data_IF_881135934181
#
_entry.id   IF_881135934181
#
_cell.length_a   1.000
_cell.length_b   1.000
_cell.length_c   1.000
_cell.angle_alpha   90.00
_cell.angle_beta   90.00
_cell.angle_gamma   90.00
#
_symmetry.space_group_name_H-M   'P 1'
#
loop_
_entity.id
_entity.type
_entity.pdbx_description
1 polymer ?
#
# COMPACT_ATOMS: atom_id res chain seq x y z
N UNK A 1 46.20 23.61 23.88
CA UNK A 1 45.70 22.44 24.50
C UNK A 1 45.22 22.65 24.93
N UNK A 2 43.71 22.64 25.06
CA UNK A 2 43.32 21.59 24.21
C UNK A 2 41.79 20.84 24.95
N UNK A 3 41.08 22.36 25.11
CA UNK A 3 39.54 21.56 26.02
C UNK A 3 38.98 20.59 25.07
N UNK A 4 38.59 19.45 25.20
CA UNK A 4 37.59 18.66 24.71
C UNK A 4 36.47 19.03 25.65
N UNK A 5 35.11 19.58 25.04
CA UNK A 5 33.94 19.58 25.35
C UNK A 5 33.41 18.13 24.62
N UNK A 6 33.41 17.25 25.81
CA UNK A 6 32.42 15.98 25.53
C UNK A 6 30.79 16.32 25.69
N UNK A 7 29.97 17.06 24.18
CA UNK A 7 28.90 17.01 24.28
C UNK A 7 28.38 15.79 23.90
N UNK A 8 27.07 15.49 24.81
CA UNK A 8 26.26 13.94 24.84
C UNK A 8 25.58 14.46 23.64
N UNK A 9 25.62 13.79 22.35
CA UNK A 9 25.05 12.72 21.57
C UNK A 9 23.83 12.45 21.81
N UNK A 10 22.41 13.12 22.42
CA UNK A 10 21.33 11.85 22.24
C UNK A 10 21.05 11.66 20.95
N UNK A 11 21.41 10.37 20.54
CA UNK A 11 21.05 9.81 19.81
C UNK A 11 19.42 9.41 19.36
N UNK A 12 19.38 10.32 18.49
CA UNK A 12 17.09 10.24 18.20
C UNK A 12 17.07 9.15 17.87
N UNK A 13 15.86 7.95 18.41
CA UNK A 13 15.14 6.53 18.35
C UNK A 13 14.21 6.72 17.81
N UNK A 14 13.73 6.94 16.55
CA UNK A 14 12.62 7.13 16.08
C UNK A 14 12.96 6.92 14.32
N UNK A 15 12.55 5.33 14.08
CA UNK A 15 11.33 5.38 13.35
C UNK A 15 11.28 3.42 13.44
N UNK A 16 11.39 2.91 14.29
CA UNK A 16 11.00 1.51 14.40
C UNK A 16 9.76 1.23 15.06
N UNK A 17 9.45 2.12 16.34
CA UNK A 17 8.03 1.65 17.44
C UNK A 17 7.03 1.95 16.84
N UNK A 18 7.08 2.89 15.23
CA UNK A 18 5.57 2.64 15.04
C UNK A 18 5.15 1.56 14.23
N UNK A 19 5.94 0.50 13.66
CA UNK A 19 5.63 -0.69 12.70
C UNK A 19 5.34 -1.66 14.11
N UNK A 20 6.08 -1.72 15.02
CA UNK A 20 5.92 -2.83 16.11
C UNK A 20 4.23 -2.83 16.80
N UNK A 21 4.37 -1.41 16.73
CA UNK A 21 2.07 -1.54 17.53
C UNK A 21 1.38 -1.61 16.30
N UNK A 22 1.33 -1.50 15.02
CA UNK A 22 0.64 -2.08 14.52
C UNK A 22 0.45 -3.70 13.73
N UNK A 23 1.61 -4.38 14.52
CA UNK A 23 1.53 -6.05 14.23
C UNK A 23 0.29 -6.30 15.34
N UNK A 24 0.04 -6.15 16.04
CA UNK A 24 -0.50 -6.14 17.70
C UNK A 24 -1.84 -6.13 17.78
N UNK A 25 -2.35 -4.99 16.84
CA UNK A 25 -3.66 -4.70 16.77
C UNK A 25 -4.26 -5.21 15.31
N UNK A 26 -2.99 -5.04 14.42
CA UNK A 26 -3.53 -5.79 13.19
C UNK A 26 -4.29 -7.65 12.81
N UNK A 27 -3.31 -7.80 13.77
CA UNK A 27 -3.55 -9.55 14.11
C UNK A 27 -5.13 -9.66 15.24
N UNK A 28 -5.49 -8.52 15.73
CA UNK A 28 -6.92 -8.95 17.04
C UNK A 28 -8.04 -9.07 16.24
N UNK A 29 -7.86 -8.65 14.43
CA UNK A 29 -9.39 -8.93 13.81
C UNK A 29 -8.99 -9.44 12.50
N UNK A 30 -7.94 -9.93 11.78
CA UNK A 30 -7.95 -10.52 11.12
C UNK A 30 -8.25 -11.93 11.84
N UNK A 31 -9.24 -12.57 10.93
CA UNK A 31 -9.68 -13.75 11.12
C UNK A 31 -8.54 -14.33 9.90
N UNK A 32 -7.33 -15.02 10.96
CA UNK A 32 -6.35 -15.46 10.00
C UNK A 32 -6.37 -16.74 10.14
N UNK A 33 -7.02 -17.40 8.37
CA UNK A 33 -7.30 -18.50 8.19
C UNK A 33 -6.56 -19.42 8.23
N UNK A 34 -5.03 -18.86 8.56
CA UNK A 34 -4.42 -19.77 8.25
C UNK A 34 -2.87 -19.06 8.85
N UNK A 35 -2.35 -19.44 10.03
CA UNK A 35 -0.39 -19.09 10.17
C UNK A 35 -0.14 -19.83 9.90
N UNK A 36 0.98 -19.86 9.16
CA UNK A 36 2.30 -20.75 8.63
C UNK A 36 3.01 -20.92 9.70
N UNK A 37 2.89 -21.86 10.74
CA UNK A 37 3.62 -22.37 11.73
C UNK A 37 5.09 -23.50 10.88
N UNK A 38 5.99 -23.35 11.71
CA UNK A 38 7.13 -24.57 11.02
C UNK A 38 7.07 -25.58 10.75
N UNK A 39 5.94 -26.39 11.03
CA UNK A 39 5.49 -28.01 11.40
C UNK A 39 4.45 -27.93 11.22
N UNK A 40 4.48 -28.07 9.51
CA UNK A 40 3.49 -29.35 8.75
C UNK A 40 2.36 -29.60 8.99
N UNK A 41 1.29 -28.47 9.66
CA UNK A 41 -0.23 -28.69 9.69
C UNK A 41 -0.80 -27.39 9.94
N UNK A 42 -1.63 -26.74 9.07
CA UNK A 42 -2.28 -25.80 9.04
C UNK A 42 -2.97 -26.11 9.92
N UNK A 43 -3.33 -25.14 11.41
CA UNK A 43 -3.91 -25.06 12.34
C UNK A 43 -4.77 -24.01 11.90
N UNK A 44 -6.16 -24.18 12.25
CA UNK A 44 -6.74 -22.89 11.62
C UNK A 44 -7.52 -22.38 13.29
N UNK A 45 -7.63 -21.37 13.42
CA UNK A 45 -8.41 -20.91 14.82
C UNK A 45 -9.74 -21.58 15.19
N UNK A 46 -10.54 -22.23 14.01
CA UNK A 46 -11.59 -23.17 14.52
C UNK A 46 -10.86 -24.70 15.45
N UNK A 47 -9.60 -24.64 15.52
CA UNK A 47 -9.18 -26.06 15.56
C UNK A 47 -8.77 -25.71 17.23
N UNK A 48 -8.63 -24.57 17.73
CA UNK A 48 -8.19 -23.92 19.22
C UNK A 48 -9.60 -24.76 20.24
N UNK A 49 -9.27 -24.75 21.18
CA UNK A 49 -10.04 -24.68 22.63
C UNK A 49 -10.56 -23.35 22.96
N UNK A 50 -11.64 -22.97 23.04
CA UNK A 50 -12.04 -22.03 24.10
C UNK A 50 -11.44 -21.13 24.90
N UNK A 51 -10.40 -22.06 25.73
CA UNK A 51 -9.23 -21.42 26.10
C UNK A 51 -8.23 -21.10 25.86
N UNK A 52 -7.42 -21.53 24.58
CA UNK A 52 -6.59 -21.28 23.72
C UNK A 52 -6.89 -20.27 23.19
N UNK A 53 -8.42 -19.62 22.10
CA UNK A 53 -8.95 -18.70 21.72
C UNK A 53 -8.43 -17.45 22.49
N UNK A 54 -9.14 -17.85 23.79
CA UNK A 54 -9.09 -16.53 24.84
C UNK A 54 -7.32 -16.17 25.45
N UNK A 55 -6.46 -17.13 25.43
CA UNK A 55 -5.50 -16.65 25.52
C UNK A 55 -4.33 -16.26 23.98
N UNK A 56 -5.00 -16.61 23.64
CA UNK A 56 -4.51 -16.05 22.08
C UNK A 56 -5.09 -14.85 22.31
N UNK A 57 -6.49 -14.38 21.80
CA UNK A 57 -6.42 -12.92 21.98
C UNK A 57 -5.62 -12.30 22.55
N UNK A 58 -5.53 -12.71 24.29
CA UNK A 58 -5.17 -11.75 25.17
C UNK A 58 -3.69 -11.76 24.89
N UNK A 59 -2.91 -12.39 24.11
CA UNK A 59 -1.37 -12.41 23.41
C UNK A 59 -1.43 -11.29 22.55
N UNK A 60 -2.66 -11.12 21.84
CA UNK A 60 -2.81 -10.33 20.49
C UNK A 60 -2.80 -8.75 20.99
N UNK A 61 -4.00 -8.62 22.28
CA UNK A 61 -4.17 -7.71 22.36
C UNK A 61 -3.22 -6.75 23.33
N UNK A 62 -2.22 -7.81 23.99
CA UNK A 62 -0.77 -7.44 25.41
C UNK A 62 0.11 -7.09 23.92
N UNK A 63 0.10 -7.39 22.83
CA UNK A 63 1.11 -7.30 21.51
C UNK A 63 2.08 -8.08 21.79
N UNK A 64 1.95 -9.21 22.89
CA UNK A 64 2.92 -10.57 22.66
C UNK A 64 3.54 -10.36 21.68
N UNK A 65 2.80 -11.15 20.82
CA UNK A 65 2.86 -11.76 19.40
C UNK A 65 3.18 -10.98 18.25
N UNK A 66 3.52 -9.74 18.66
CA UNK A 66 3.99 -8.65 17.70
C UNK A 66 5.23 -9.26 17.14
N UNK A 67 5.97 -9.84 18.50
CA UNK A 67 7.37 -9.88 18.40
C UNK A 67 7.91 -11.04 17.64
N UNK A 68 6.83 -11.69 17.05
CA UNK A 68 6.78 -13.59 16.34
C UNK A 68 6.88 -13.09 15.51
N UNK A 69 6.12 -11.47 14.72
CA UNK A 69 5.95 -11.18 13.02
C UNK A 69 7.37 -10.45 12.58
N UNK A 70 7.91 -10.82 11.69
CA UNK A 70 9.01 -9.94 10.82
C UNK A 70 8.30 -8.93 10.53
N UNK A 71 8.31 -7.41 10.17
CA UNK A 71 7.76 -6.81 9.73
C UNK A 71 8.32 -6.40 8.18
N UNK A 72 7.39 -6.52 7.12
CA UNK A 72 7.74 -6.39 5.85
C UNK A 72 8.33 -4.89 5.36
N UNK A 73 9.93 -4.99 5.16
CA UNK A 73 10.18 -4.09 4.47
C UNK A 73 9.72 -3.58 3.12
N UNK A 74 8.65 -2.57 2.71
CA UNK A 74 8.30 -2.00 1.30
C UNK A 74 9.76 -2.14 0.65
N UNK A 75 9.21 -2.94 -1.19
CA UNK A 75 10.18 -3.38 -2.02
C UNK A 75 11.05 -1.92 -2.72
N UNK A 76 10.17 -1.21 -2.55
CA UNK A 76 10.73 0.44 -3.26
C UNK A 76 11.57 1.01 -2.25
N UNK A 77 12.01 0.76 -0.85
CA UNK A 77 12.53 1.49 -0.23
C UNK A 77 13.92 0.65 -0.24
N UNK A 78 14.11 -0.76 -0.55
CA UNK A 78 15.41 -1.52 -0.63
C UNK A 78 16.40 -1.20 -1.88
N UNK A 79 17.57 -1.19 -1.50
CA UNK A 79 18.20 -0.82 -2.78
C UNK A 79 18.18 -1.66 -4.08
N UNK A 80 17.85 -3.28 -4.13
CA UNK A 80 17.27 -3.60 -5.28
C UNK A 80 16.31 -3.04 -6.25
N UNK A 81 15.17 -2.12 -5.75
CA UNK A 81 14.69 -1.52 -6.12
C UNK A 81 15.31 -0.54 -7.14
N UNK A 82 16.67 0.57 -7.08
CA UNK A 82 17.36 0.91 -8.36
C UNK A 82 17.89 0.31 -9.38
N UNK A 83 17.70 -1.22 -9.07
CA UNK A 83 18.46 -1.57 -10.43
C UNK A 83 17.13 -2.40 -10.88
N UNK A 84 15.72 -2.17 -10.93
CA UNK A 84 15.10 -2.25 -12.11
C UNK A 84 15.15 -1.96 -13.69
N UNK A 85 15.51 -2.72 -14.18
CA UNK A 85 15.81 -2.14 -15.67
C UNK A 85 14.56 -2.89 -16.79
N UNK A 86 14.10 -2.55 -17.09
CA UNK A 86 13.26 -3.34 -18.76
C UNK A 86 13.59 -3.09 -19.58
N UNK A 87 13.14 -4.15 -20.45
CA UNK A 87 13.51 -3.59 -22.22
C UNK A 87 12.88 -2.43 -22.60
N UNK A 88 13.10 -2.33 -23.83
CA UNK A 88 12.63 -1.12 -24.72
C UNK A 88 10.93 -1.37 -25.01
N UNK A 89 10.81 -2.76 -24.75
CA UNK A 89 9.19 -3.27 -24.68
C UNK A 89 8.37 -3.34 -23.87
N UNK A 90 9.16 -3.04 -22.86
CA UNK A 90 8.64 -2.89 -21.00
C UNK A 90 8.42 -4.39 -20.43
N UNK A 91 9.48 -5.51 -20.96
CA UNK A 91 9.80 -6.91 -20.46
C UNK A 91 10.75 -6.50 -19.41
N UNK A 92 10.34 -7.50 -18.45
CA UNK A 92 11.50 -8.13 -17.74
C UNK A 92 12.93 -8.27 -18.27
N UNK A 93 14.12 -7.69 -18.42
CA UNK A 93 15.74 -8.05 -18.78
C UNK A 93 15.88 -9.46 -17.80
N UNK A 94 15.88 -9.15 -16.44
CA UNK A 94 16.45 -10.19 -15.44
C UNK A 94 15.44 -11.49 -14.97
N UNK A 95 15.10 -12.60 -15.46
CA UNK A 95 14.69 -13.70 -15.12
C UNK A 95 15.60 -13.99 -14.36
N UNK A 96 15.03 -14.36 -12.86
CA UNK A 96 15.24 -15.79 -12.10
C UNK A 96 15.49 -17.06 -13.11
N UNK A 97 17.12 -17.17 -12.66
CA UNK A 97 17.34 -18.71 -13.36
C UNK A 97 16.28 -19.83 -12.41
N UNK A 98 15.83 -20.09 -12.53
CA UNK A 98 14.86 -21.76 -12.06
C UNK A 98 16.26 -22.33 -12.35
N UNK A 99 16.76 -22.64 -11.35
CA UNK A 99 18.30 -23.84 -11.57
C UNK A 99 17.22 -25.06 -11.82
N UNK A 100 16.83 -25.24 -12.75
CA UNK A 100 16.64 -27.19 -13.43
C UNK A 100 17.41 -27.92 -13.34
N UNK A 101 17.50 -28.92 -12.32
CA UNK A 101 18.31 -29.84 -11.94
C UNK A 101 19.14 -30.61 -12.56
N UNK A 102 20.78 -30.84 -12.54
CA UNK A 102 21.05 -31.65 -13.19
C UNK A 102 22.46 -32.28 -11.71
N UNK A 103 21.72 -33.55 -11.80
CA UNK A 103 23.17 -34.74 -11.11
C UNK A 103 23.20 -34.76 -9.60
N UNK A 104 22.21 -35.78 -8.77
CA UNK A 104 22.19 -36.71 -7.89
C UNK A 104 22.55 -36.32 -6.59
N UNK A 105 22.25 -36.67 -5.51
CA UNK A 105 21.53 -37.24 -4.41
C UNK A 105 21.70 -36.82 -2.97
N UNK A 106 20.67 -36.82 -2.39
CA UNK A 106 20.29 -36.92 -0.87
C UNK A 106 20.30 -35.96 -0.24
N UNK A 107 19.81 -34.45 0.15
CA UNK A 107 19.18 -34.77 1.47
C UNK A 107 18.11 -33.43 1.70
N UNK A 108 16.89 -33.61 1.21
CA UNK A 108 16.02 -32.84 2.43
C UNK A 108 16.19 -31.55 2.25
N UNK A 109 16.13 -30.55 1.32
CA UNK A 109 15.64 -29.05 1.84
C UNK A 109 14.51 -28.98 0.87
N UNK A 110 13.31 -29.04 1.16
CA UNK A 110 12.04 -28.26 -0.04
C UNK A 110 12.64 -26.62 -0.42
N UNK A 111 12.84 -26.53 -2.11
CA UNK A 111 12.97 -24.81 -1.50
C UNK A 111 11.85 -24.24 -1.62
N UNK A 112 12.28 -23.87 -0.46
CA UNK A 112 10.85 -22.31 -0.59
C UNK A 112 10.88 -21.32 -1.51
N UNK A 113 9.91 -21.18 -1.91
CA UNK A 113 9.84 -19.98 -3.06
C UNK A 113 10.55 -18.99 -2.25
N UNK A 114 11.84 -18.58 -2.92
CA UNK A 114 12.26 -17.38 -2.36
C UNK A 114 11.32 -16.37 -3.16
N UNK A 115 10.52 -15.67 -2.41
CA UNK A 115 9.62 -14.33 -3.11
C UNK A 115 10.66 -13.14 -2.90
N UNK A 116 11.17 -13.02 -4.54
CA UNK A 116 11.78 -12.16 -5.42
C UNK A 116 11.80 -10.73 -4.90
N UNK A 117 12.28 -9.93 -4.49
CA UNK A 117 12.55 -8.83 -3.15
C UNK A 117 11.40 -7.27 -3.58
N UNK A 118 11.41 -7.82 -4.91
CA UNK A 118 10.98 -6.46 -6.39
C UNK A 118 10.26 -7.60 -7.37
N UNK A 119 8.69 -7.20 -6.82
CA UNK A 119 8.09 -7.61 -7.79
C UNK A 119 8.61 -7.81 -9.06
N UNK A 120 7.76 -9.24 -9.97
CA UNK A 120 7.96 -9.48 -11.23
C UNK A 120 7.18 -8.67 -12.46
N UNK A 121 8.14 -8.04 -13.39
CA UNK A 121 7.72 -6.89 -14.32
C UNK A 121 6.79 -7.86 -15.51
N UNK A 122 6.63 -7.29 -16.54
CA UNK A 122 5.52 -8.40 -17.36
C UNK A 122 6.48 -8.79 -17.98
N UNK A 123 5.98 -10.30 -18.45
CA UNK A 123 5.73 -11.20 -18.84
C UNK A 123 6.45 -11.49 -20.87
N UNK A 124 5.23 -10.32 -21.27
CA UNK A 124 5.46 -9.78 -22.75
C UNK A 124 5.65 -8.86 -22.60
N UNK A 125 6.53 -8.12 -23.46
CA UNK A 125 6.48 -6.50 -24.14
C UNK A 125 4.89 -6.01 -24.38
N UNK A 126 5.36 -4.99 -23.47
CA UNK A 126 3.54 -4.07 -23.39
C UNK A 126 3.25 -3.43 -25.08
N UNK A 127 2.25 -3.45 -25.13
CA UNK A 127 1.89 -2.82 -26.76
C UNK A 127 2.01 -1.24 -26.54
N UNK A 128 2.23 -0.61 -27.55
CA UNK A 128 1.68 1.09 -27.50
C UNK A 128 0.55 1.21 -27.19
N UNK A 129 0.12 2.22 -26.51
CA UNK A 129 -1.26 2.70 -26.44
C UNK A 129 -2.38 2.56 -27.48
N UNK A 130 -1.60 3.06 -28.59
CA UNK A 130 -2.36 3.31 -29.78
C UNK A 130 -3.32 2.22 -30.34
N UNK A 131 -2.39 0.86 -29.96
CA UNK A 131 -3.05 -0.46 -29.96
C UNK A 131 -4.20 -0.96 -29.28
N UNK A 132 -4.44 0.17 -27.65
CA UNK A 132 -5.63 -0.32 -26.90
C UNK A 132 -6.86 1.11 -27.16
N UNK A 133 -6.26 1.80 -27.47
CA UNK A 133 -7.11 3.14 -28.34
C UNK A 133 -7.23 3.73 -29.19
N UNK A 134 -8.22 4.05 -29.98
CA UNK A 134 -8.06 4.84 -31.00
C UNK A 134 -8.33 6.12 -30.70
N UNK A 135 -8.88 6.54 -29.59
CA UNK A 135 -9.21 8.06 -29.02
C UNK A 135 -7.78 8.53 -27.76
N UNK A 136 -7.55 9.78 -27.92
CA UNK A 136 -6.42 10.22 -27.33
C UNK A 136 -6.89 9.49 -25.61
N UNK A 137 -5.67 9.34 -24.95
CA UNK A 137 -6.06 9.08 -23.86
C UNK A 137 -6.40 10.48 -22.53
N UNK A 138 -7.09 9.99 -21.98
CA UNK A 138 -7.59 10.57 -20.94
C UNK A 138 -5.93 11.88 -20.61
N UNK A 139 -6.15 12.85 -20.38
CA UNK A 139 -5.23 14.02 -19.43
C UNK A 139 -4.79 13.55 -18.17
N UNK A 140 -6.18 13.26 -17.50
CA UNK A 140 -5.84 12.16 -16.07
C UNK A 140 -5.69 11.06 -15.09
N UNK A 141 -4.94 10.85 -16.43
CA UNK A 141 -4.43 8.77 -16.37
C UNK A 141 -3.33 9.49 -15.34
N UNK A 142 -2.41 10.65 -15.37
CA UNK A 142 -1.41 10.67 -13.92
C UNK A 142 -2.31 11.19 -12.43
N UNK A 143 -2.86 11.79 -12.58
CA UNK A 143 -3.80 11.66 -11.46
C UNK A 143 -4.71 10.56 -10.91
N UNK A 144 -4.93 9.92 -11.62
CA UNK A 144 -5.68 8.08 -11.90
C UNK A 144 -4.53 7.49 -10.85
N UNK A 145 -3.55 7.52 -11.65
CA UNK A 145 -2.24 7.17 -11.56
C UNK A 145 -2.16 7.24 -9.60
N UNK A 146 -2.10 8.17 -8.83
CA UNK A 146 -1.95 8.38 -7.92
C UNK A 146 -2.83 7.40 -7.29
N UNK A 147 -4.37 7.52 -7.02
CA UNK A 147 -5.25 6.71 -6.86
C UNK A 147 -4.63 5.39 -6.18
N UNK A 148 -4.55 4.84 -7.87
CA UNK A 148 -3.66 3.51 -7.81
C UNK A 148 -3.02 3.06 -7.31
N UNK A 149 -1.84 3.69 -7.24
CA UNK A 149 -0.51 3.75 -6.20
C UNK A 149 -0.98 4.03 -4.70
N UNK A 150 -1.34 4.71 -4.41
CA UNK A 150 -2.33 4.99 -3.15
C UNK A 150 -2.76 3.61 -2.51
N UNK A 151 -3.60 3.21 -2.98
CA UNK A 151 -4.20 2.34 -2.95
C UNK A 151 -3.57 0.71 -3.01
N UNK A 152 -2.44 0.26 -3.91
CA UNK A 152 -1.75 -0.72 -4.03
C UNK A 152 -1.13 -0.74 -2.47
N UNK A 153 -0.05 0.96 -2.55
CA UNK A 153 0.59 0.84 -0.92
C UNK A 153 0.34 0.42 0.17
N UNK A 154 -1.08 1.19 0.11
CA UNK A 154 -1.94 0.90 1.33
C UNK A 154 -1.92 -0.81 1.21
N UNK A 155 -2.62 -1.33 0.54
CA UNK A 155 -3.08 -2.88 0.41
C UNK A 155 -1.39 -3.89 0.84
N UNK A 156 -0.19 -3.48 0.19
CA UNK A 156 0.18 -3.58 0.89
C UNK A 156 1.47 -4.37 2.01
N UNK A 157 1.24 -2.39 2.88
CA UNK A 157 1.37 -2.57 3.92
C UNK A 157 0.36 -2.67 5.14
N UNK A 158 -0.87 -3.29 4.49
CA UNK A 158 -2.23 -3.62 5.20
C UNK A 158 -1.69 -5.36 5.17
N UNK A 159 -1.42 -5.87 4.00
CA UNK A 159 -0.90 -7.60 4.02
C UNK A 159 0.18 -7.76 4.46
N UNK A 160 1.03 -6.96 4.99
CA UNK A 160 2.90 -6.89 5.56
C UNK A 160 3.54 -7.56 4.43
N UNK A 161 3.00 -7.30 3.15
CA UNK A 161 4.12 -7.79 1.71
C UNK A 161 3.30 -9.06 1.28
N UNK A 162 2.47 -9.63 1.98
CA UNK A 162 2.10 -10.85 1.15
C UNK A 162 0.43 -10.61 1.22
N UNK A 163 0.40 -9.97 -0.06
CA UNK A 163 -1.38 -10.27 -0.44
C UNK A 163 -2.08 -11.73 -0.80
N UNK A 164 -0.67 -12.50 -0.96
CA UNK A 164 -0.79 -14.29 -1.58
C UNK A 164 -2.03 -14.64 -0.21
N UNK A 165 -1.42 -14.94 0.99
CA UNK A 165 -1.92 -15.00 2.13
C UNK A 165 -3.36 -14.90 1.82
N UNK A 166 -4.23 -13.99 1.65
CA UNK A 166 -5.68 -13.48 1.11
C UNK A 166 -5.63 -12.40 -0.07
N UNK A 167 -6.03 -13.16 -1.23
CA UNK A 167 -5.92 -12.22 -2.59
C UNK A 167 -7.85 -12.14 -2.53
N UNK A 168 -8.55 -12.82 -2.15
CA UNK A 168 -9.87 -12.44 -1.95
C UNK A 168 -10.19 -11.15 -1.03
N UNK A 169 -9.41 -10.81 0.21
CA UNK A 169 -9.21 -9.64 0.91
C UNK A 169 -8.97 -8.98 0.46
N UNK A 170 -7.66 -9.12 -0.11
CA UNK A 170 -6.53 -7.90 -0.52
C UNK A 170 -7.09 -7.13 -1.69
N UNK A 171 -7.88 -7.76 -3.06
CA UNK A 171 -8.95 -7.44 -3.61
C UNK A 171 -9.81 -6.64 -3.66
N UNK A 172 -10.28 -6.94 -2.12
CA UNK A 172 -11.76 -6.04 -1.95
C UNK A 172 -10.90 -4.76 -1.07
N UNK A 173 -9.86 -4.79 -0.75
CA UNK A 173 -9.20 -3.45 -0.18
C UNK A 173 -8.74 -2.54 -1.25
N UNK A 174 -8.07 -2.83 -2.47
CA UNK A 174 -8.13 -2.54 -3.71
C UNK A 174 -9.47 -0.97 -4.29
N UNK A 175 -10.08 -2.48 -4.10
CA UNK A 175 -11.54 -1.75 -4.64
C UNK A 175 -11.92 -0.75 -3.80
N UNK A 176 -12.35 -1.44 -2.50
CA UNK A 176 -12.68 0.30 -1.57
C UNK A 176 -12.57 1.41 -1.62
N UNK A 177 -10.60 0.89 -1.58
CA UNK A 177 -9.70 2.43 -1.38
C UNK A 177 -9.49 3.32 -2.56
N UNK A 178 -9.31 2.31 -3.77
CA UNK A 178 -9.19 2.70 -5.34
C UNK A 178 -10.69 3.57 -5.60
N UNK A 179 -11.15 4.73 -5.78
CA UNK A 179 -11.97 5.49 -6.49
C UNK A 179 -12.38 5.04 -7.88
N UNK A 180 -11.05 5.12 -8.79
CA UNK A 180 -10.91 4.73 -10.10
C UNK A 180 -11.42 3.30 -10.26
N UNK A 181 -10.77 2.46 -9.41
CA UNK A 181 -10.81 1.47 -9.72
C UNK A 181 -12.36 0.40 -9.14
N UNK A 182 -12.78 0.84 -7.96
CA UNK A 182 -13.77 0.29 -7.53
C UNK A 182 -15.20 0.97 -7.75
N UNK A 183 -15.15 2.45 -7.83
CA UNK A 183 -16.27 2.64 -8.27
C UNK A 183 -15.95 4.07 -9.59
N UNK A 184 -15.23 3.73 -10.56
CA UNK A 184 -15.20 4.40 -11.90
C UNK A 184 -14.90 5.52 -11.90
N UNK A 185 -14.87 6.25 -10.52
CA UNK A 185 -14.45 7.72 -10.20
C UNK A 185 -13.35 8.64 -11.60
N UNK A 186 -13.55 9.30 -11.59
CA UNK A 186 -12.50 10.13 -12.25
C UNK A 186 -12.09 11.61 -11.45
N UNK A 187 -11.01 11.43 -10.77
CA UNK A 187 -10.63 12.77 -10.07
C UNK A 187 -10.02 13.25 -10.96
N UNK A 188 -10.11 14.76 -10.83
CA UNK A 188 -9.60 15.85 -11.42
C UNK A 188 -8.33 16.26 -11.31
N UNK A 189 -7.60 16.08 -9.81
CA UNK A 189 -6.72 16.49 -9.01
C UNK A 189 -5.80 15.89 -8.30
N UNK A 190 -4.75 15.85 -8.15
CA UNK A 190 -3.95 14.93 -6.97
C UNK A 190 -4.61 15.25 -5.67
N UNK A 191 -5.21 16.32 -5.19
CA UNK A 191 -5.82 16.30 -4.10
C UNK A 191 -7.13 15.53 -3.88
N UNK A 192 -7.84 15.79 -4.75
CA UNK A 192 -9.08 14.94 -4.75
C UNK A 192 -9.06 13.72 -4.58
N UNK A 193 -7.62 13.10 -5.84
CA UNK A 193 -7.95 11.39 -5.36
C UNK A 193 -7.01 11.28 -4.38
N UNK A 194 -6.48 11.94 -3.48
CA UNK A 194 -5.91 11.19 -2.34
C UNK A 194 -6.86 11.82 -1.62
N UNK A 195 -7.36 13.41 -1.07
CA UNK A 195 -8.40 12.85 -0.12
C UNK A 195 -9.51 12.18 -0.33
N UNK A 196 -10.00 11.76 -1.46
CA UNK A 196 -10.92 10.01 -1.30
C UNK A 196 -10.43 8.96 -0.74
N UNK A 197 -8.97 8.49 -1.22
CA UNK A 197 -8.38 7.13 -0.82
C UNK A 197 -7.62 7.54 1.01
N UNK A 198 -7.51 8.79 1.50
CA UNK A 198 -7.29 9.14 2.72
C UNK A 198 -8.41 8.85 3.38
N UNK A 199 -10.18 9.36 2.99
CA UNK A 199 -11.54 9.08 3.80
C UNK A 199 -11.69 7.53 4.29
N UNK A 200 -11.39 7.24 2.95
CA UNK A 200 -11.78 5.74 3.07
C UNK A 200 -10.65 4.97 4.01
N UNK A 201 -8.93 5.23 3.87
CA UNK A 201 -8.16 4.51 4.67
C UNK A 201 -8.29 4.66 6.22
N UNK A 202 -8.66 6.29 6.26
CA UNK A 202 -9.19 6.97 7.87
C UNK A 202 -10.53 6.44 8.51
N UNK A 203 -11.19 5.79 7.24
CA UNK A 203 -12.43 5.38 8.03
C UNK A 203 -12.91 4.35 9.35
N UNK A 204 -13.90 4.27 9.98
CA UNK A 204 -14.14 2.92 10.64
C UNK A 204 -13.54 1.77 10.27
N UNK A 205 -13.48 1.24 8.91
CA UNK A 205 -13.30 -0.13 8.21
C UNK A 205 -11.88 -0.38 8.55
N UNK A 206 -11.24 1.12 8.87
CA UNK A 206 -9.61 0.72 8.75
C UNK A 206 -9.24 1.52 9.82
N UNK A 207 -10.07 1.88 10.88
CA UNK A 207 -9.41 2.25 11.85
C UNK A 207 -7.99 1.40 12.62
N UNK A 208 -8.42 0.19 12.48
CA UNK A 208 -7.46 -0.72 12.93
C UNK A 208 -5.67 -0.39 12.53
N UNK A 209 -5.65 0.56 11.60
CA UNK A 209 -4.48 0.34 10.64
C UNK A 209 -3.80 1.45 10.68
N UNK A 210 -3.62 2.44 11.88
CA UNK A 210 -2.88 3.37 12.93
C UNK A 210 -3.17 4.84 12.43
N UNK A 211 -4.23 4.67 11.94
CA UNK A 211 -4.82 6.07 11.54
C UNK A 211 -3.74 7.55 10.43
N UNK A 212 -4.37 8.17 10.72
CA UNK A 212 -4.15 9.27 10.09
C UNK A 212 -2.67 9.36 9.55
N UNK A 213 -2.03 9.41 10.41
CA UNK A 213 -0.67 9.61 10.21
C UNK A 213 0.36 8.47 9.61
N UNK A 214 -0.58 7.30 9.57
CA UNK A 214 -0.24 6.21 8.81
C UNK A 214 -0.37 6.14 7.70
N UNK A 215 -2.01 6.74 7.46
CA UNK A 215 -2.29 6.92 6.01
C UNK A 215 -1.64 7.63 5.15
N UNK A 216 -1.21 9.28 5.86
CA UNK A 216 -0.54 10.37 5.59
C UNK A 216 1.13 9.99 5.31
N UNK A 217 1.84 8.99 5.62
CA UNK A 217 2.81 8.14 5.17
C UNK A 217 3.03 7.38 4.53
N UNK A 218 1.93 6.94 3.51
CA UNK A 218 1.45 6.19 2.27
C UNK A 218 1.93 7.36 1.33
N UNK A 219 2.20 8.39 1.20
CA UNK A 219 2.05 9.70 0.47
C UNK A 219 4.07 9.30 0.33
N UNK A 220 4.83 8.91 1.51
CA UNK A 220 6.50 8.70 1.06
C UNK A 220 6.53 7.43 0.46
N UNK A 221 5.58 6.53 0.56
CA UNK A 221 6.11 5.15 -0.23
C UNK A 221 5.42 5.35 -2.30
N UNK A 222 4.42 6.13 -2.61
CA UNK A 222 3.86 6.90 -3.64
C UNK A 222 5.00 7.52 -4.44
N UNK A 223 5.41 9.01 -3.51
CA UNK A 223 6.52 9.37 -3.72
C UNK A 223 7.71 8.72 -4.01
N UNK A 224 8.38 7.38 -2.92
CA UNK A 224 9.49 6.74 -3.61
C UNK A 224 9.33 5.98 -4.63
N UNK A 225 8.01 5.34 -4.84
CA UNK A 225 7.75 4.72 -6.17
C UNK A 225 7.85 5.63 -7.70
N UNK A 226 7.47 7.19 -7.15
CA UNK A 226 7.32 7.52 -8.77
C UNK A 226 8.68 8.37 -8.71
N UNK A 227 10.04 8.31 -7.98
CA UNK A 227 11.24 8.57 -7.78
C UNK A 227 12.19 7.44 -8.22
N UNK A 228 11.84 6.16 -7.97
CA UNK A 228 12.04 5.14 -8.35
C UNK A 228 11.35 4.80 -10.21
N UNK A 229 10.32 5.59 -10.91
CA UNK A 229 10.21 5.40 -12.38
C UNK A 229 9.33 4.53 -13.02
N UNK A 230 9.91 4.49 -14.32
CA UNK A 230 9.00 3.98 -15.16
C UNK A 230 9.13 2.33 -14.78
N UNK A 231 10.21 1.59 -14.79
CA UNK A 231 10.43 0.36 -13.96
C UNK A 231 10.01 0.33 -12.70
N UNK A 232 9.56 0.85 -11.67
CA UNK A 232 9.18 0.22 -10.85
C UNK A 232 7.80 0.26 -10.78
N UNK A 233 7.28 1.56 -11.74
CA UNK A 233 5.49 1.65 -11.66
C UNK A 233 5.03 0.78 -12.59
N UNK A 234 5.98 0.19 -13.25
CA UNK A 234 5.31 -0.83 -14.06
C UNK A 234 5.75 -2.31 -13.34
N UNK A 235 6.44 -2.61 -12.70
CA UNK A 235 6.21 -3.87 -11.60
C UNK A 235 5.32 -3.53 -10.50
N UNK A 236 4.92 -2.40 -9.56
CA UNK A 236 4.02 -1.97 -9.17
C UNK A 236 2.44 -2.89 -9.69
N UNK A 237 2.05 -2.15 -11.36
CA UNK A 237 0.61 -2.16 -11.89
C UNK A 237 1.19 -3.65 -11.95
N UNK A 238 1.96 -4.45 -12.80
CA UNK A 238 2.09 -6.30 -12.72
C UNK A 238 1.71 -6.83 -11.49
N UNK A 239 2.30 -6.53 -10.66
CA UNK A 239 1.99 -6.83 -8.82
C UNK A 239 0.02 -6.50 -8.41
N UNK A 240 0.03 -5.38 -9.07
CA UNK A 240 -1.49 -5.38 -8.48
C UNK A 240 -2.18 -5.80 -9.52
N UNK A 241 -2.21 -5.95 -10.75
CA UNK A 241 -2.88 -6.93 -11.84
C UNK A 241 -2.90 -8.60 -11.55
N UNK A 242 -1.54 -9.15 -11.08
CA UNK A 242 -1.67 -10.41 -10.08
C UNK A 242 -2.74 -10.60 -8.93
N UNK A 243 -2.50 -9.66 -8.42
CA UNK A 243 -3.49 -9.40 -6.80
C UNK A 243 -4.65 -9.84 -7.75
N UNK A 244 -5.25 -8.37 -8.23
CA UNK A 244 -6.68 -8.62 -8.72
C UNK A 244 -7.48 -10.03 -9.55
N UNK A 245 -6.38 -10.35 -9.96
CA UNK A 245 -6.46 -11.77 -10.86
C UNK A 245 -6.16 -12.86 -10.04
N UNK A 246 -5.90 -13.14 -9.00
CA UNK A 246 -5.95 -13.66 -7.85
C UNK A 246 -7.32 -14.17 -7.02
N UNK A 247 -7.44 -12.46 -6.73
CA UNK A 247 -9.24 -12.35 -6.21
C UNK A 247 -10.28 -12.66 -6.76
N UNK A 248 -10.19 -12.70 -8.35
CA UNK A 248 -11.13 -12.59 -8.88
C UNK A 248 -11.35 -14.63 -9.02
N UNK A 249 -9.82 -15.13 -9.33
CA UNK A 249 -9.99 -17.05 -8.69
C UNK A 249 -10.65 -16.92 -7.63
N UNK A 250 -9.95 -16.56 -6.84
CA UNK A 250 -10.86 -16.67 -5.46
C UNK A 250 -12.28 -16.60 -5.28
N UNK A 251 -12.36 -15.55 -5.72
CA UNK A 251 -14.35 -15.48 -5.92
C UNK A 251 -15.18 -16.58 -6.47
N UNK A 252 -14.29 -17.25 -7.96
CA UNK A 252 -14.57 -18.03 -8.29
C UNK A 252 -14.99 -19.36 -8.21
N UNK A 253 -13.83 -19.56 -6.83
CA UNK A 253 -14.24 -20.72 -6.31
C UNK A 253 -15.09 -20.56 -4.69
N UNK A 254 -15.38 -19.58 -4.56
CA UNK A 254 -16.48 -19.03 -2.97
C UNK A 254 -17.72 -19.60 -3.64
N UNK A 255 -18.82 -19.82 -2.28
CA UNK A 255 -20.11 -20.52 -2.28
C UNK A 255 -20.70 -19.09 -1.98
N UNK A 256 -20.74 -18.14 -2.92
CA UNK A 256 -22.04 -17.20 -2.68
C UNK A 256 -22.95 -16.63 -3.45
N UNK A 257 -24.08 -15.97 -3.69
CA UNK A 257 -24.96 -15.59 -4.66
C UNK A 257 -24.44 -15.75 -5.59
N UNK A 258 -25.20 -16.24 -6.94
CA UNK A 258 -24.97 -15.91 -8.66
C UNK A 258 -24.60 -14.63 -8.61
N UNK A 259 -26.05 -13.65 -8.26
CA UNK A 259 -25.62 -12.14 -8.34
C UNK A 259 -24.60 -11.70 -7.98
N UNK A 260 -24.31 -11.38 -6.94
CA UNK A 260 -23.36 -10.66 -5.89
C UNK A 260 -22.04 -11.31 -6.30
N UNK A 261 -21.76 -12.71 -6.60
CA UNK A 261 -20.60 -13.15 -7.66
C UNK A 261 -20.14 -12.59 -8.93
N UNK A 262 -21.17 -12.64 -9.87
CA UNK A 262 -21.46 -11.77 -11.24
C UNK A 262 -21.08 -10.44 -11.02
N UNK A 263 -21.35 -9.77 -9.78
CA UNK A 263 -20.94 -8.20 -9.31
C UNK A 263 -20.06 -7.92 -8.98
N UNK A 264 -18.98 -8.63 -8.06
CA UNK A 264 -17.95 -8.50 -8.00
C UNK A 264 -16.76 -8.70 -9.09
N UNK A 265 -17.14 -10.24 -9.67
CA UNK A 265 -16.28 -10.64 -10.82
C UNK A 265 -15.76 -9.70 -12.03
N UNK A 266 -17.16 -8.88 -12.54
CA UNK A 266 -17.26 -7.30 -13.17
C UNK A 266 -16.04 -6.37 -12.97
N UNK A 267 -16.43 -6.23 -11.51
CA UNK A 267 -16.16 -5.12 -10.96
C UNK A 267 -14.76 -5.38 -10.96
N UNK A 268 -13.93 -6.85 -10.23
CA UNK A 268 -12.52 -6.93 -10.99
C UNK A 268 -11.99 -7.21 -12.09
N UNK A 269 -12.63 -7.66 -12.92
CA UNK A 269 -12.36 -7.59 -14.51
C UNK A 269 -11.96 -6.36 -14.88
N UNK A 270 -13.36 -5.20 -14.59
CA UNK A 270 -13.23 -3.53 -15.19
C UNK A 270 -11.90 -3.42 -14.54
N UNK A 271 -11.68 -3.54 -13.51
CA UNK A 271 -10.29 -3.26 -12.74
C UNK A 271 -9.00 -3.82 -13.01
N UNK A 272 -9.06 -5.09 -13.45
CA UNK A 272 -8.07 -5.98 -14.43
C UNK A 272 -7.49 -4.85 -15.52
N UNK A 273 -8.43 -4.50 -16.64
CA UNK A 273 -8.28 -4.22 -17.74
C UNK A 273 -7.75 -2.51 -17.27
N UNK A 274 -8.13 -1.77 -16.74
CA UNK A 274 -8.03 -0.36 -15.91
C UNK A 274 -6.12 -0.16 -15.76
N UNK A 275 -6.18 -1.05 -14.92
CA UNK A 275 -4.43 -1.69 -14.38
C UNK A 275 -3.68 -1.30 -15.79
N UNK A 276 -4.02 -2.58 -16.66
CA UNK A 276 -3.43 -3.22 -17.82
C UNK A 276 -3.30 -1.78 -18.85
N UNK A 277 -4.28 -1.44 -18.57
CA UNK A 277 -4.15 -0.21 -19.47
C UNK A 277 -3.15 1.20 -18.86
N UNK A 278 -3.30 1.42 -17.96
CA UNK A 278 -2.18 1.98 -16.82
C UNK A 278 -1.05 1.82 -17.20
N UNK A 279 -0.81 0.27 -17.00
CA UNK A 279 0.66 -0.06 -17.37
C UNK A 279 0.76 0.10 -18.53
N UNK A 280 0.27 0.34 -19.51
CA UNK A 280 0.78 0.61 -20.95
C UNK A 280 0.82 1.88 -21.37
N UNK A 281 0.05 3.08 -20.62
CA UNK A 281 0.21 4.26 -20.83
C UNK A 281 1.49 4.66 -20.06
N UNK A 282 1.69 4.43 -18.95
CA UNK A 282 3.17 4.46 -17.86
C UNK A 282 4.80 4.27 -19.31
N UNK A 283 4.15 3.18 -19.97
CA UNK A 283 5.21 2.73 -20.47
C UNK A 283 5.74 3.57 -21.54
N UNK A 284 4.45 4.14 -21.91
CA UNK A 284 4.41 5.08 -22.87
C UNK A 284 4.98 6.96 -22.80
N UNK A 285 5.08 7.10 -21.34
CA UNK A 285 5.32 8.13 -21.29
C UNK A 285 6.63 8.61 -20.89
N UNK A 286 7.50 10.00 -20.77
CA UNK A 286 8.74 10.56 -21.01
C UNK A 286 9.44 10.09 -19.18
N UNK A 287 10.43 9.41 -19.16
CA UNK A 287 10.92 9.78 -17.86
C UNK A 287 10.85 11.02 -16.81
N UNK A 288 10.80 11.78 -17.38
CA UNK A 288 10.86 13.01 -16.33
C UNK A 288 9.35 13.29 -15.97
N UNK A 289 7.97 12.99 -16.55
CA UNK A 289 7.18 12.72 -15.90
C UNK A 289 6.77 12.40 -14.63
N UNK A 290 7.54 11.60 -14.19
CA UNK A 290 7.22 10.90 -12.71
C UNK A 290 7.82 12.06 -12.09
N UNK A 291 8.99 12.59 -11.97
CA UNK A 291 9.65 13.36 -10.99
C UNK A 291 8.48 15.16 -10.88
N UNK A 292 8.12 15.49 -11.88
CA UNK A 292 6.97 16.16 -11.69
C UNK A 292 5.83 15.82 -10.84
N UNK A 293 5.13 14.72 -11.12
CA UNK A 293 4.18 14.16 -10.51
C UNK A 293 4.49 13.70 -8.97
N UNK A 294 5.92 13.30 -8.71
CA UNK A 294 6.13 13.30 -7.33
C UNK A 294 6.02 14.31 -6.41
N UNK A 295 6.70 16.00 -7.44
CA UNK A 295 6.40 16.59 -6.81
C UNK A 295 5.41 17.87 -6.29
N UNK A 296 4.08 17.50 -7.36
CA UNK A 296 2.50 17.27 -6.98
C UNK A 296 2.10 16.96 -5.58
N UNK A 297 2.33 15.38 -5.50
CA UNK A 297 2.28 14.55 -4.42
C UNK A 297 2.98 15.36 -3.09
N UNK A 298 4.07 15.43 -3.01
CA UNK A 298 4.61 16.20 -2.34
C UNK A 298 4.27 17.18 -1.99
N UNK A 299 3.84 18.25 -2.64
CA UNK A 299 3.05 19.66 -2.21
C UNK A 299 1.62 19.07 -1.48
N UNK A 300 0.65 18.07 -1.87
CA UNK A 300 -0.20 17.80 -1.42
C UNK A 300 -0.24 17.14 0.17
N UNK A 301 1.13 16.83 0.72
CA UNK A 301 1.59 15.72 1.75
C UNK A 301 2.43 16.96 2.61
N UNK A 302 2.12 17.84 2.00
CA UNK A 302 2.90 19.20 3.07
C UNK A 302 1.43 19.80 3.77
N UNK A 303 0.65 20.55 2.29
CA UNK A 303 -0.79 20.71 2.73
C UNK A 303 -1.69 20.05 3.93
N UNK A 304 -1.25 18.63 3.65
CA UNK A 304 -2.38 17.93 4.50
C UNK A 304 -1.68 17.55 6.15
N UNK A 305 -0.49 18.43 6.19
CA UNK A 305 0.48 18.06 7.68
C UNK A 305 0.02 18.96 8.50
N UNK A 306 0.25 20.18 7.54
CA UNK A 306 -0.48 21.34 7.95
C UNK A 306 -1.82 21.17 8.76
N UNK A 307 -2.50 21.50 7.70
CA UNK A 307 -4.04 21.22 7.91
C UNK A 307 -4.02 20.09 9.20
N UNK A 308 -3.73 18.95 9.47
CA UNK A 308 -3.84 17.68 10.64
C UNK A 308 -2.95 18.44 11.74
N UNK A 309 -2.23 19.52 12.00
CA UNK A 309 -1.68 20.08 12.85
C UNK A 309 -2.64 21.15 13.39
N UNK A 310 -3.58 21.76 12.10
CA UNK A 310 -3.88 22.63 12.84
C UNK A 310 -5.49 22.30 13.86
N UNK A 311 -6.26 21.33 13.55
CA UNK A 311 -7.00 20.56 14.54
C UNK A 311 -6.67 19.82 15.85
N UNK A 312 -5.65 20.19 16.52
CA UNK A 312 -4.81 20.28 17.33
C UNK A 312 -4.34 20.83 18.10
N UNK A 313 -5.10 22.25 17.75
CA UNK A 313 -4.44 23.65 18.25
C UNK A 313 -5.50 23.91 19.71
N UNK A 314 -4.76 23.47 20.49
CA UNK A 314 -4.98 23.95 22.24
C UNK A 314 -6.33 25.06 22.29
N UNK A 315 -7.07 24.04 23.37
CA UNK A 315 -7.97 25.02 24.14
C UNK A 315 -7.72 26.96 24.49
N UNK A 316 -7.26 27.69 24.10
CA UNK A 316 -6.68 29.02 24.30
C UNK A 316 -7.99 29.32 25.01
N UNK A 317 -7.34 29.44 26.06
CA UNK A 317 -7.79 30.02 27.75
C UNK A 317 -8.18 31.40 27.11
N UNK A 318 -9.82 32.01 26.97
CA UNK A 318 -10.20 33.17 27.09
C UNK A 318 -9.82 33.88 28.22
N UNK A 319 -8.68 34.68 28.45
CA UNK A 319 -8.59 35.82 29.25
C UNK A 319 -9.24 37.24 29.03
N UNK A 320 -10.57 37.16 29.70
CA UNK A 320 -11.35 38.38 29.84
C UNK A 320 -10.19 39.76 29.43
N UNK A 321 -10.22 40.15 28.80
CA UNK A 321 -9.92 41.63 29.10
C UNK A 321 -10.82 42.70 29.50
N UNK A 322 -11.29 43.71 30.42
CA UNK A 322 -12.11 44.79 30.70
C UNK A 322 -12.19 45.66 29.70
N UNK A 323 -13.53 45.91 29.68
CA UNK A 323 -14.18 46.69 28.85
C UNK A 323 -14.17 47.97 29.09
N UNK A 324 -13.35 48.61 28.12
CA UNK A 324 -12.88 50.69 28.05
C UNK A 324 -14.38 50.72 27.25
N UNK A 325 -15.29 51.38 28.39
CA UNK A 325 -16.66 52.44 27.82
C UNK A 325 -15.95 53.69 26.88
N UNK A 326 -16.12 53.97 25.55
CA UNK A 326 -16.11 55.64 25.27
C UNK A 326 -17.16 55.37 24.66
N UNK A 327 -18.17 56.82 25.15
CA UNK A 327 -19.18 57.63 24.91
C UNK A 327 -18.59 58.96 23.89
N UNK A 328 -18.70 58.65 23.26
CA UNK A 328 -18.77 60.23 22.50
C UNK A 328 -19.55 60.13 21.43
N UNK A 329 -20.99 60.76 21.53
CA UNK A 329 -21.81 61.56 20.08
C UNK A 329 -21.53 62.21 19.31
N UNK A 330 -21.52 62.75 17.97
CA UNK A 330 -21.20 64.11 17.68
C UNK A 330 -22.58 64.19 16.36
N UNK A 331 -23.52 64.10 16.63
CA UNK A 331 -24.77 65.94 16.17
C UNK A 331 -25.63 64.70 15.81
#
# INVERSE_FOLDING_TARGET
MGQMSYCKLRKKRVPYLLVCEFSSQFLLELNCGSALFPLGNEIRLEDLSAEEIKYFRKALASGELSRLIEPWTPWWTKPSARSISLSPGGGQLVKPLHEHEGTNAQASTTPEPKLSEVPAGPENSLPPLEQLTRTDPSPLLAVHLVDVLYSYCFTLRLYNGDWHSDPSGAATAILSVSKVLGDDARPETVAEALGACLEQTCSAVYRHTGGFRFCIGLLDDIISLLHLGCGALICSLCDLQRLIQAGERMLKSEKMGKAEKGKSSRKLHSAERKVYFLMCWVHDQPGEAWSSLAGIVEVEKASLWESGYSGTRVKAEKKEVPQTKVLIEEV
#
